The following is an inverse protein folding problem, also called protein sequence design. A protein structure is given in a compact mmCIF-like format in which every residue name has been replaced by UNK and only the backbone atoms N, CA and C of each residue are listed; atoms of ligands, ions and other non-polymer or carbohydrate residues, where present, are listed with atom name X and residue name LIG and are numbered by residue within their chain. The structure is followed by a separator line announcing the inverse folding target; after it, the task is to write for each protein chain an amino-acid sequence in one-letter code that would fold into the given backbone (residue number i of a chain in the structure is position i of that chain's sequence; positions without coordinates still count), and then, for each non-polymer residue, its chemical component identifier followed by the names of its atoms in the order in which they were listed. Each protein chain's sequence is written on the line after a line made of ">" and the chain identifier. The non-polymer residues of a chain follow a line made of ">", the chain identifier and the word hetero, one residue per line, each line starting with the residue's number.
data_IF_095639343131
#
_entry.id   IF_095639343131
#
_cell.length_a   1.000
_cell.length_b   1.000
_cell.length_c   1.000
_cell.angle_alpha   90.00
_cell.angle_beta   90.00
_cell.angle_gamma   90.00
#
_symmetry.space_group_name_H-M   'P 1'
#
loop_
_entity.id
_entity.type
_entity.pdbx_description
1 polymer ?
#
# COMPACT_ATOMS: atom_id res chain seq x y z
N UNK A 1 -9.18 18.10 -0.99
CA UNK A 1 -9.02 18.27 0.64
C UNK A 1 -7.74 17.48 0.33
N UNK A 2 -7.05 17.70 0.47
CA UNK A 2 -5.49 16.90 0.88
C UNK A 2 -5.70 16.18 2.15
N UNK A 3 -5.62 15.43 2.54
CA UNK A 3 -5.84 14.52 4.15
C UNK A 3 -3.80 13.96 3.84
N UNK A 4 -3.41 14.54 4.35
CA UNK A 4 -1.43 13.73 4.72
C UNK A 4 -2.28 13.62 6.41
N UNK A 5 -1.98 12.24 6.45
CA UNK A 5 -1.84 12.06 7.68
C UNK A 5 -0.02 11.92 8.51
N UNK A 6 -0.45 12.49 9.35
CA UNK A 6 1.31 12.94 10.44
C UNK A 6 1.30 11.18 11.04
N UNK A 7 0.42 10.12 11.63
CA UNK A 7 0.71 9.14 11.29
C UNK A 7 0.04 8.28 10.39
N UNK A 8 0.23 6.83 10.02
CA UNK A 8 -0.22 6.04 10.10
C UNK A 8 -2.04 5.91 10.24
N UNK A 9 -2.98 6.07 9.29
CA UNK A 9 -4.21 5.82 9.90
C UNK A 9 -4.62 4.33 10.06
N UNK A 10 -4.74 3.97 11.73
CA UNK A 10 -5.31 2.67 11.62
C UNK A 10 -6.56 2.92 11.91
N UNK A 11 -7.65 1.96 11.47
CA UNK A 11 -8.66 2.21 12.06
C UNK A 11 -9.17 1.45 13.50
N UNK A 12 -10.03 2.36 14.16
CA UNK A 12 -10.80 1.52 15.41
C UNK A 12 -10.61 0.39 15.48
N UNK A 13 -10.21 -0.27 16.35
CA UNK A 13 -10.33 -1.85 16.59
C UNK A 13 -11.85 -2.04 16.77
N UNK A 14 -11.97 -3.77 15.93
CA UNK A 14 -13.18 -4.40 16.14
C UNK A 14 -14.16 -3.06 15.49
N UNK A 15 -14.20 -1.95 14.91
CA UNK A 15 -15.13 -1.04 13.71
C UNK A 15 -15.24 -1.27 12.46
N UNK A 16 -16.47 -1.11 11.68
CA UNK A 16 -16.89 -1.43 10.48
C UNK A 16 -15.60 -0.69 9.61
N UNK A 17 -15.33 0.33 10.12
CA UNK A 17 -13.77 1.34 9.08
C UNK A 17 -12.78 0.02 9.22
N UNK A 18 -12.31 -0.43 10.34
CA UNK A 18 -11.45 -1.77 10.08
C UNK A 18 -11.73 -3.05 9.57
N UNK A 19 -12.90 -3.01 9.12
CA UNK A 19 -13.31 -4.22 8.05
C UNK A 19 -13.28 -3.55 6.79
N UNK A 20 -13.81 -2.57 6.64
CA UNK A 20 -13.36 -1.76 4.98
C UNK A 20 -12.08 -1.64 4.77
N UNK A 21 -11.37 -1.21 5.77
CA UNK A 21 -10.15 -0.90 5.73
C UNK A 21 -9.19 -2.53 4.85
N UNK A 22 -9.54 -3.44 5.66
CA UNK A 22 -9.44 -5.10 5.71
C UNK A 22 -9.36 -5.63 4.15
N UNK A 23 -11.15 -5.18 3.59
CA UNK A 23 -11.04 -5.62 2.45
C UNK A 23 -10.43 -4.62 1.28
N UNK A 24 -10.10 -3.11 1.77
CA UNK A 24 -9.54 -2.61 0.65
C UNK A 24 -7.74 -3.04 0.90
N UNK A 25 -7.35 -3.48 1.41
CA UNK A 25 -5.86 -3.77 1.61
C UNK A 25 -6.06 -5.03 0.53
N UNK A 26 -6.85 -6.44 1.69
CA UNK A 26 -7.26 -7.52 0.49
C UNK A 26 -7.44 -7.34 -1.02
N UNK A 27 -8.32 -6.42 -1.87
CA UNK A 27 -7.95 -5.68 -3.09
C UNK A 27 -6.85 -5.78 -3.80
N UNK A 28 -5.91 -4.86 -3.09
CA UNK A 28 -4.93 -3.82 -3.58
C UNK A 28 -3.93 -5.04 -3.16
N UNK A 29 -3.53 -6.27 -2.74
CA UNK A 29 -2.75 -7.01 -2.66
C UNK A 29 -1.91 -7.44 -3.50
N UNK A 30 -2.79 -7.87 -5.07
CA UNK A 30 -1.72 -8.36 -6.23
C UNK A 30 -1.41 -6.99 -6.72
N UNK A 31 -1.78 -6.17 -7.02
CA UNK A 31 -1.37 -4.73 -7.39
C UNK A 31 0.38 -4.08 -6.38
N UNK A 32 0.57 -4.46 -5.32
CA UNK A 32 1.27 -3.79 -4.68
C UNK A 32 1.77 -5.41 -4.66
N UNK A 33 1.94 -6.27 -4.37
CA UNK A 33 2.91 -7.59 -4.31
C UNK A 33 3.70 -7.58 -5.60
N UNK A 34 3.42 -7.26 -7.02
CA UNK A 34 3.45 -7.17 -8.00
C UNK A 34 4.46 -6.12 -8.26
N UNK A 35 4.52 -4.56 -7.90
CA UNK A 35 5.65 -3.64 -7.49
C UNK A 35 6.62 -3.95 -6.81
N UNK A 36 6.16 -4.82 -5.64
CA UNK A 36 7.62 -5.39 -4.96
C UNK A 36 8.13 -5.98 -5.49
N UNK A 37 8.01 -7.00 -6.15
CA UNK A 37 8.57 -8.35 -7.03
C UNK A 37 9.00 -7.58 -8.38
N UNK A 38 8.53 -6.76 -8.74
CA UNK A 38 9.19 -6.05 -9.67
C UNK A 38 10.62 -5.32 -9.17
N UNK A 39 10.32 -4.74 -8.55
CA UNK A 39 11.25 -3.67 -8.20
C UNK A 39 12.81 -4.88 -7.23
N UNK A 40 12.45 -5.81 -6.40
CA UNK A 40 13.39 -6.77 -5.23
C UNK A 40 13.57 -7.44 -6.38
N UNK A 41 13.42 -8.32 -7.43
CA UNK A 41 13.49 -9.43 -8.38
C UNK A 41 15.18 -8.63 -9.02
N UNK A 42 15.34 -7.55 -9.04
CA UNK A 42 16.44 -7.11 -9.34
C UNK A 42 17.96 -7.76 -8.62
N UNK A 43 17.33 -7.30 -7.26
CA UNK A 43 18.57 -7.51 -6.33
C UNK A 43 18.88 -8.61 -5.35
N UNK A 44 17.39 -9.45 -5.75
CA UNK A 44 17.12 -10.24 -4.63
C UNK A 44 16.73 -11.57 -5.49
N UNK A 45 17.59 -12.84 -5.03
CA UNK A 45 17.09 -14.16 -5.51
C UNK A 45 15.67 -14.62 -5.18
N UNK A 46 15.58 -14.33 -4.00
CA UNK A 46 14.29 -14.94 -2.61
C UNK A 46 12.89 -13.35 -3.14
N UNK A 47 11.29 -13.54 -3.51
CA UNK A 47 10.72 -12.81 -3.64
C UNK A 47 10.21 -12.59 -2.28
N UNK A 48 10.59 -10.91 -1.90
CA UNK A 48 9.65 -10.47 -0.45
C UNK A 48 8.11 -10.54 -0.60
N UNK A 49 7.74 -10.89 0.38
CA UNK A 49 6.21 -11.12 0.50
C UNK A 49 5.55 -9.77 1.40
N UNK A 50 4.75 -9.40 0.79
CA UNK A 50 3.89 -8.34 1.36
C UNK A 50 2.40 -8.90 1.42
N UNK A 51 1.91 -8.94 3.15
CA UNK A 51 0.22 -9.12 3.30
C UNK A 51 -0.32 -7.89 4.01
N UNK A 52 -1.68 -7.51 4.10
CA UNK A 52 -2.29 -6.27 4.88
C UNK A 52 -1.26 -5.70 6.11
N UNK A 53 -0.68 -7.06 6.87
CA UNK A 53 -0.06 -5.89 8.62
C UNK A 53 0.78 -5.28 7.75
N UNK A 54 1.68 -5.25 6.83
CA UNK A 54 2.82 -5.22 6.47
C UNK A 54 2.53 -3.60 5.30
N UNK A 55 1.28 -3.18 5.85
CA UNK A 55 0.96 -1.80 5.08
C UNK A 55 0.43 -0.63 5.76
N UNK A 56 0.67 0.56 5.59
CA UNK A 56 0.18 1.63 6.56
C UNK A 56 -0.18 2.73 5.35
N UNK A 57 -1.30 3.11 5.71
CA UNK A 57 -1.87 4.29 4.38
C UNK A 57 -1.37 5.23 4.77
N UNK A 58 -0.66 5.80 4.35
CA UNK A 58 -0.18 7.80 4.27
C UNK A 58 -1.13 8.73 4.05
N UNK A 59 -1.69 8.69 2.98
CA UNK A 59 -2.88 9.41 2.63
C UNK A 59 -4.16 8.88 1.85
N UNK A 60 -4.64 9.38 1.70
CA UNK A 60 -5.75 8.95 0.40
C UNK A 60 -6.22 10.19 0.15
N UNK A 61 -6.81 10.50 -1.17
CA UNK A 61 -7.42 11.65 -1.82
C UNK A 61 -8.43 11.69 -3.09
N UNK A 62 -9.38 12.32 -3.24
CA UNK A 62 -10.28 12.54 -4.16
C UNK A 62 -9.75 13.65 -4.65
N UNK A 63 -9.43 13.52 -5.90
CA UNK A 63 -8.76 14.97 -6.36
C UNK A 63 -10.10 15.37 -7.19
N UNK A 64 -11.23 14.58 -7.75
CA UNK A 64 -11.98 14.84 -8.94
C UNK A 64 -13.44 15.53 -8.37
N UNK A 65 -13.11 16.47 -7.14
CA UNK A 65 -14.40 16.82 -6.65
C UNK A 65 -15.37 15.56 -5.54
N UNK A 66 -16.33 16.65 -4.55
CA UNK A 66 -16.97 15.23 -3.85
C UNK A 66 -17.90 14.39 -4.64
N UNK A 67 -17.64 12.92 -4.00
CA UNK A 67 -18.39 11.90 -4.35
C UNK A 67 -18.22 11.70 -5.86
N UNK A 68 -16.99 11.67 -6.25
CA UNK A 68 -16.50 11.02 -7.26
C UNK A 68 -15.36 9.76 -7.09
N UNK A 69 -15.64 8.30 -7.54
CA UNK A 69 -15.47 7.41 -7.94
C UNK A 69 -13.78 7.45 -8.29
N UNK A 70 -12.84 8.28 -8.11
CA UNK A 70 -11.58 7.98 -8.27
C UNK A 70 -10.22 8.52 -6.97
N UNK A 71 -9.72 7.83 -6.43
CA UNK A 71 -9.11 8.05 -5.33
C UNK A 71 -7.38 7.86 -5.87
N UNK A 72 -6.64 8.53 -5.09
CA UNK A 72 -5.26 8.04 -4.90
C UNK A 72 -4.97 8.26 -3.82
N UNK A 73 -4.37 6.52 -3.72
CA UNK A 73 -4.04 6.26 -2.34
C UNK A 73 -2.45 6.32 -2.24
N UNK A 74 -1.57 6.85 -1.84
CA UNK A 74 -0.31 6.58 -0.99
C UNK A 74 0.07 5.70 0.57
N UNK A 75 0.83 4.73 0.14
CA UNK A 75 0.73 3.55 0.86
C UNK A 75 2.34 3.13 1.03
N UNK A 76 2.70 3.36 2.51
CA UNK A 76 4.02 2.54 3.09
C UNK A 76 4.02 1.43 3.20
N UNK A 77 4.69 0.47 2.55
CA UNK A 77 4.79 -1.39 2.13
C UNK A 77 6.23 -1.51 3.13
N UNK A 78 6.30 -2.29 3.77
CA UNK A 78 7.28 -3.34 4.62
C UNK A 78 7.37 -4.53 3.83
N UNK A 79 7.87 -4.72 2.46
CA UNK A 79 8.12 -6.49 2.33
C UNK A 79 9.75 -7.05 3.33
N UNK A 80 9.12 -8.32 3.38
CA UNK A 80 9.12 -9.28 4.10
C UNK A 80 10.18 -10.72 3.39
N UNK A 81 11.19 -11.05 4.29
CA UNK A 81 11.50 -12.51 3.66
C UNK A 81 11.54 -13.66 4.86
N UNK A 82 10.87 -14.82 4.18
CA UNK A 82 10.81 -15.67 5.95
C UNK A 82 10.00 -15.40 6.92
N UNK A 83 9.78 -15.25 8.18
CA UNK A 83 8.83 -15.16 9.10
C UNK A 83 8.87 -14.07 9.64
N UNK A 84 8.93 -12.46 8.68
CA UNK A 84 8.32 -10.82 8.71
C UNK A 84 10.19 -10.41 9.02
N UNK A 85 11.27 -10.73 8.71
CA UNK A 85 12.58 -10.42 8.60
C UNK A 85 12.31 -9.32 7.03
N UNK A 86 11.93 -8.05 7.25
CA UNK A 86 11.58 -6.67 6.51
C UNK A 86 12.84 -6.72 6.08
N UNK A 87 12.68 -6.35 4.48
CA UNK A 87 13.99 -6.06 3.85
C UNK A 87 14.21 -4.60 3.41
N UNK A 88 12.74 -3.50 3.73
CA UNK A 88 13.03 -2.85 3.03
C UNK A 88 11.65 -1.84 3.08
N UNK A 89 11.26 -0.28 2.98
CA UNK A 89 10.33 0.46 2.95
C UNK A 89 10.12 1.12 1.93
N UNK A 90 8.95 0.89 1.41
CA UNK A 90 8.54 1.31 -0.10
C UNK A 90 7.68 2.40 -0.35
N UNK A 91 6.99 3.51 -0.66
CA UNK A 91 6.27 3.94 -1.28
C UNK A 91 5.47 3.72 -2.27
N UNK A 92 4.11 3.41 -2.51
CA UNK A 92 3.39 3.52 -3.53
C UNK A 92 2.30 3.98 -3.54
N UNK A 93 2.04 4.65 -4.65
CA UNK A 93 0.88 5.60 -4.93
C UNK A 93 0.04 4.32 -6.08
N UNK A 94 -1.13 4.30 -5.78
CA UNK A 94 -2.12 3.72 -6.36
C UNK A 94 -3.48 4.34 -6.57
N UNK A 95 -3.76 4.63 -7.80
CA UNK A 95 -5.01 4.85 -8.12
C UNK A 95 -6.01 4.06 -8.10
N UNK A 96 -7.39 4.15 -8.10
CA UNK A 96 -8.43 3.28 -7.78
C UNK A 96 -9.30 3.70 -8.52
N UNK A 97 -10.33 3.73 -9.61
CA UNK A 97 -11.60 4.30 -9.89
C UNK A 97 -12.75 3.69 -10.06
N UNK A 98 -13.95 4.05 -10.52
CA UNK A 98 -15.50 3.83 -10.40
C UNK A 98 -15.29 2.87 -11.14
N UNK A 99 -15.22 2.36 -12.72
CA UNK A 99 -14.98 1.28 -13.24
C UNK A 99 -14.37 -0.06 -12.47
N UNK A 100 -13.20 0.28 -11.81
CA UNK A 100 -12.51 -0.81 -10.83
C UNK A 100 -11.49 -1.10 -11.52
N UNK A 101 -10.75 -0.22 -12.17
CA UNK A 101 -9.69 -0.16 -12.71
C UNK A 101 -8.56 0.63 -11.69
N UNK A 102 -7.39 -0.12 -11.36
CA UNK A 102 -6.70 -0.12 -10.49
C UNK A 102 -5.16 -0.04 -11.10
N UNK A 103 -4.27 1.35 -10.84
CA UNK A 103 -3.25 1.69 -11.70
C UNK A 103 -2.23 2.06 -10.63
N UNK A 104 -0.99 1.01 -10.26
CA UNK A 104 0.00 1.52 -9.58
C UNK A 104 1.20 3.10 -10.54
N UNK A 105 0.46 4.15 -10.13
CA UNK A 105 1.23 4.85 -10.55
C UNK A 105 2.43 5.54 -10.29
N UNK A 106 3.15 5.14 -8.98
CA UNK A 106 4.50 5.65 -8.69
C UNK A 106 4.84 4.11 -7.79
N UNK A 107 6.17 3.67 -7.51
CA UNK A 107 7.24 3.09 -6.45
C UNK A 107 8.62 3.82 -6.51
N UNK A 108 8.51 3.90 -5.00
CA UNK A 108 9.65 5.27 -4.52
C UNK A 108 10.11 3.94 -3.25
N UNK A 109 11.38 3.41 -3.83
CA UNK A 109 11.97 2.93 -2.32
C UNK A 109 12.89 3.97 -1.58
N UNK A 110 12.48 3.76 -0.43
CA UNK A 110 12.83 4.62 0.79
C UNK A 110 14.42 4.04 1.90
N UNK A 111 14.28 2.70 1.66
CA UNK A 111 15.08 2.62 2.75
C UNK A 111 15.24 0.90 2.96
N UNK A 112 16.87 0.51 2.58
CA UNK A 112 16.72 -0.54 3.00
C UNK A 112 16.91 -1.23 4.24
N UNK A 113 16.57 -2.39 4.78
CA UNK A 113 16.32 -2.66 6.49
C UNK A 113 16.88 -3.70 6.19
N UNK A 114 18.12 -4.15 6.96
CA UNK A 114 19.16 -5.09 7.13
C UNK A 114 18.38 -6.04 7.60
N UNK A 115 18.58 -7.50 7.21
CA UNK A 115 18.15 -8.63 7.78
C UNK A 115 19.27 -9.38 9.41
#
# INVERSE_FOLDING_TARGET
>A
MKFMLTTPYNAPKHSQEELYQDILYSMLIPYIQKSVDDYYTKFLSIKPIVDPMSIDILSVERPNWYRTFYFVIKMKVMPYVGSHNTVGIDHITITVDGIGEVKVNDFEHIEDCPC
#
